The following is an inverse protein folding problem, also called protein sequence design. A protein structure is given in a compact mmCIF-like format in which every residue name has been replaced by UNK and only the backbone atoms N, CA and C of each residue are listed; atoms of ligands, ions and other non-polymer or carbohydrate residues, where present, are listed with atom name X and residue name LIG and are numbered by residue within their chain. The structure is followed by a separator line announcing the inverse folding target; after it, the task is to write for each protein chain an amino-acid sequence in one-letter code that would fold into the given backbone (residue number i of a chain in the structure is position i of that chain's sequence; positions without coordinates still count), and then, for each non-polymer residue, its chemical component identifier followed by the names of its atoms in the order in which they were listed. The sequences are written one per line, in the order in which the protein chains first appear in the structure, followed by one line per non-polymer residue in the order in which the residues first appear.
data_IF_249930500999
#
_entry.id   IF_249930500999
#
_cell.length_a   1.000
_cell.length_b   1.000
_cell.length_c   1.000
_cell.angle_alpha   90.00
_cell.angle_beta   90.00
_cell.angle_gamma   90.00
#
_symmetry.space_group_name_H-M   'P 1'
#
loop_
_entity.id
_entity.type
_entity.pdbx_description
1 polymer ?
#
# COMPACT_ATOMS: atom_id res chain seq x y z
N UNK A 1 -20.45 -26.16 20.52
CA UNK A 1 -19.70 -24.91 21.34
C UNK A 1 -20.55 -23.33 21.17
N UNK A 2 -20.63 -23.09 22.66
CA UNK A 2 -21.98 -22.12 23.16
C UNK A 2 -21.39 -20.91 23.68
N UNK A 3 -21.83 -19.39 23.93
CA UNK A 3 -21.42 -18.80 24.71
C UNK A 3 -20.92 -19.52 26.32
N UNK A 4 -22.44 -20.09 26.70
CA UNK A 4 -22.12 -20.95 27.95
C UNK A 4 -20.65 -21.56 28.59
N UNK A 5 -19.41 -22.66 27.30
CA UNK A 5 -18.62 -22.89 27.23
C UNK A 5 -17.46 -21.92 27.59
N UNK A 6 -17.78 -20.77 26.43
CA UNK A 6 -16.65 -19.34 26.99
C UNK A 6 -16.82 -18.94 28.58
N UNK A 7 -17.97 -18.64 28.91
CA UNK A 7 -18.55 -18.03 30.31
C UNK A 7 -17.81 -19.23 31.24
N UNK A 8 -18.21 -20.67 31.17
CA UNK A 8 -17.81 -21.81 31.78
C UNK A 8 -16.02 -21.49 32.17
N UNK A 9 -14.97 -21.65 31.26
CA UNK A 9 -13.97 -21.39 30.94
C UNK A 9 -13.52 -20.25 31.68
N UNK A 10 -13.65 -19.03 31.27
CA UNK A 10 -14.09 -17.80 32.44
C UNK A 10 -14.29 -18.38 33.92
N UNK A 11 -15.35 -19.33 34.12
CA UNK A 11 -14.98 -18.82 35.80
C UNK A 11 -14.01 -19.96 36.26
N UNK A 12 -13.63 -20.98 35.55
CA UNK A 12 -12.59 -21.60 35.89
C UNK A 12 -11.34 -20.81 36.52
N UNK A 13 -11.14 -20.08 34.86
CA UNK A 13 -9.91 -18.63 34.74
C UNK A 13 -9.60 -18.32 36.30
N UNK A 14 -10.98 -17.32 36.19
CA UNK A 14 -11.50 -16.52 37.27
C UNK A 14 -11.18 -17.24 38.37
N UNK A 15 -11.66 -18.79 39.29
CA UNK A 15 -11.00 -19.42 39.96
C UNK A 15 -9.12 -19.36 40.62
N UNK A 16 -8.68 -19.64 39.18
CA UNK A 16 -7.52 -19.59 39.41
C UNK A 16 -6.31 -18.56 39.27
N UNK A 17 -7.17 -17.21 38.95
CA UNK A 17 -6.57 -16.48 38.49
C UNK A 17 -6.85 -15.00 39.44
N UNK A 18 -8.11 -15.15 39.82
CA UNK A 18 -9.15 -14.01 40.75
C UNK A 18 -10.02 -13.33 39.66
N UNK A 19 -10.81 -12.36 40.45
CA UNK A 19 -11.53 -11.42 39.33
C UNK A 19 -10.36 -10.59 38.92
N UNK A 20 -9.38 -9.76 39.18
CA UNK A 20 -8.40 -9.08 39.25
C UNK A 20 -7.40 -9.74 37.73
N UNK A 21 -7.61 -11.37 37.60
CA UNK A 21 -6.68 -11.97 36.47
C UNK A 21 -6.83 -10.97 34.84
N UNK A 22 -8.22 -11.07 34.72
CA UNK A 22 -8.08 -10.74 32.90
C UNK A 22 -8.70 -9.43 33.41
N UNK A 23 -8.74 -8.05 33.87
CA UNK A 23 -8.78 -6.53 33.68
C UNK A 23 -7.22 -6.01 33.86
N UNK A 24 -6.69 -6.79 34.72
CA UNK A 24 -5.03 -6.27 34.82
C UNK A 24 -4.43 -7.18 33.80
N UNK A 25 -4.08 -8.34 32.86
CA UNK A 25 -3.90 -8.48 31.87
C UNK A 25 -4.02 -7.75 30.71
N UNK A 26 -5.84 -7.79 30.66
CA UNK A 26 -6.25 -6.73 29.42
C UNK A 26 -5.22 -5.46 29.20
N UNK A 27 -5.19 -4.63 30.17
CA UNK A 27 -4.84 -3.19 30.65
C UNK A 27 -3.14 -3.51 30.24
N UNK A 28 -2.20 -4.68 30.61
CA UNK A 28 -0.87 -4.66 30.01
C UNK A 28 -1.03 -5.05 28.84
N UNK A 29 -1.95 -5.82 28.54
CA UNK A 29 -1.57 -5.81 26.81
C UNK A 29 -1.73 -4.92 25.98
N UNK A 30 -3.20 -4.11 26.58
CA UNK A 30 -4.14 -3.09 25.72
C UNK A 30 -2.88 -1.99 25.59
N UNK A 31 -1.69 -1.56 27.01
CA UNK A 31 -0.76 -1.01 26.91
C UNK A 31 0.70 -1.13 26.01
N UNK A 32 0.94 -2.62 25.54
CA UNK A 32 1.79 -3.27 24.95
C UNK A 32 1.77 -2.79 23.63
N UNK A 33 0.10 -3.57 23.04
CA UNK A 33 -0.35 -3.03 21.76
C UNK A 33 -0.35 -1.66 21.48
N UNK A 34 -0.26 -0.34 22.31
CA UNK A 34 -0.30 0.82 21.81
C UNK A 34 0.60 1.53 21.81
N UNK A 35 2.15 1.17 22.51
CA UNK A 35 3.07 1.54 22.66
C UNK A 35 3.57 0.67 21.24
N UNK A 36 3.41 -0.67 21.46
CA UNK A 36 4.08 -1.37 19.64
C UNK A 36 3.57 -0.79 18.52
N UNK A 37 2.22 -0.15 18.58
CA UNK A 37 1.69 0.19 17.63
C UNK A 37 2.33 2.01 17.49
N UNK A 38 2.58 2.73 18.86
CA UNK A 38 2.88 3.70 18.24
C UNK A 38 4.91 3.96 17.39
N UNK A 39 5.17 3.24 17.99
CA UNK A 39 6.92 3.06 17.88
C UNK A 39 6.88 2.69 16.19
N UNK A 40 5.62 1.47 16.02
CA UNK A 40 5.50 1.19 14.66
C UNK A 40 5.35 2.44 13.86
N UNK A 41 4.55 3.12 13.74
CA UNK A 41 3.86 4.51 13.27
C UNK A 41 5.02 5.27 13.06
N UNK A 42 5.85 5.60 14.27
CA UNK A 42 7.39 6.74 14.24
C UNK A 42 7.67 6.01 13.03
N UNK A 43 8.35 4.70 13.05
CA UNK A 43 9.16 3.89 12.15
C UNK A 43 9.20 4.55 10.77
N UNK A 44 7.28 4.20 10.42
CA UNK A 44 6.74 4.04 9.25
C UNK A 44 6.63 5.81 8.33
N UNK A 45 6.31 6.80 9.60
CA UNK A 45 6.82 8.10 9.25
C UNK A 45 8.15 8.36 8.45
N UNK A 46 9.03 8.12 9.75
CA UNK A 46 10.96 8.22 9.04
C UNK A 46 11.01 7.38 7.58
N UNK A 47 10.49 6.46 7.29
CA UNK A 47 10.62 5.60 5.86
C UNK A 47 10.40 6.34 5.53
N UNK A 48 8.68 6.85 5.15
CA UNK A 48 7.94 7.15 4.21
C UNK A 48 9.00 8.80 4.25
N UNK A 49 9.39 9.64 5.25
CA UNK A 49 9.58 10.67 5.46
C UNK A 49 11.21 10.69 4.17
N UNK A 50 11.64 9.89 4.81
CA UNK A 50 13.12 9.94 4.48
C UNK A 50 13.01 9.28 2.37
N UNK A 51 12.42 8.88 2.32
CA UNK A 51 11.91 8.22 0.68
C UNK A 51 11.62 9.10 -0.13
N UNK A 52 10.66 10.24 0.88
CA UNK A 52 10.31 11.22 -0.25
C UNK A 52 11.50 12.07 -0.44
N UNK A 53 11.97 12.25 0.25
CA UNK A 53 13.23 13.40 0.08
C UNK A 53 14.25 12.88 -0.70
N UNK A 54 14.78 11.68 -0.61
CA UNK A 54 15.73 10.65 -1.52
C UNK A 54 15.44 11.21 -3.25
N UNK A 55 13.49 10.69 -3.15
CA UNK A 55 13.03 10.98 -4.54
C UNK A 55 13.08 11.96 -4.94
N UNK A 56 13.06 13.72 -4.01
CA UNK A 56 13.23 14.69 -4.42
C UNK A 56 14.68 15.23 -5.28
N UNK A 57 14.96 14.70 -4.55
CA UNK A 57 16.73 15.12 -4.89
C UNK A 57 16.77 14.42 -5.95
N UNK A 58 16.68 13.25 -6.41
CA UNK A 58 16.79 12.06 -7.64
C UNK A 58 16.04 12.68 -9.12
N UNK A 59 15.26 13.33 -8.38
CA UNK A 59 14.31 13.81 -9.62
C UNK A 59 15.34 15.22 -9.89
N UNK A 60 15.44 15.85 -9.23
CA UNK A 60 16.24 17.33 -9.25
C UNK A 60 17.25 17.55 -9.95
N UNK A 61 18.17 15.91 -9.63
CA UNK A 61 19.03 15.45 -10.65
C UNK A 61 19.24 15.03 -12.12
N UNK A 62 18.07 14.31 -12.03
CA UNK A 62 17.72 13.92 -13.33
C UNK A 62 17.13 15.04 -14.24
N UNK A 63 16.33 16.07 -13.74
CA UNK A 63 16.12 17.29 -14.14
C UNK A 63 16.94 18.29 -14.92
N UNK A 64 18.42 18.51 -13.92
CA UNK A 64 19.18 19.21 -14.61
C UNK A 64 20.02 18.44 -15.67
N UNK A 65 19.88 17.27 -15.13
CA UNK A 65 20.81 16.16 -16.33
C UNK A 65 20.06 15.93 -17.85
N UNK A 66 19.11 16.01 -17.78
CA UNK A 66 18.00 16.08 -18.51
C UNK A 66 18.21 17.49 -19.79
N UNK A 67 18.67 18.19 -18.72
CA UNK A 67 18.28 20.05 -19.53
C UNK A 67 19.40 20.02 -20.04
N UNK A 68 20.55 19.16 -19.71
CA UNK A 68 22.34 19.42 -20.02
C UNK A 68 22.31 18.21 -21.15
N UNK A 69 21.44 17.60 -21.63
CA UNK A 69 21.16 16.06 -22.23
C UNK A 69 20.55 16.59 -23.10
N UNK A 70 20.28 17.65 -24.16
CA UNK A 70 19.28 17.87 -25.01
C UNK A 70 20.00 17.56 -26.38
N UNK A 71 19.86 16.69 -27.14
CA UNK A 71 20.63 16.08 -28.62
C UNK A 71 19.23 17.09 -29.37
N UNK A 72 19.37 17.60 -30.06
CA UNK A 72 18.32 18.29 -30.71
C UNK A 72 18.78 17.46 -32.36
N UNK A 73 18.66 17.16 -33.22
CA UNK A 73 18.08 16.65 -34.53
C UNK A 73 19.36 15.60 -34.69
N UNK A 74 18.59 14.54 -35.15
CA UNK A 74 18.96 13.63 -36.55
C UNK A 74 17.97 12.44 -36.59
N UNK A 75 16.41 12.55 -36.62
CA UNK A 75 15.76 11.77 -38.28
C UNK A 75 14.76 12.49 -38.94
N UNK A 76 15.44 13.51 -40.02
CA UNK A 76 14.76 13.25 -41.22
C UNK A 76 13.97 12.44 -41.70
N UNK A 77 12.37 12.15 -41.70
CA UNK A 77 11.64 11.55 -42.49
C UNK A 77 10.06 11.55 -42.28
N UNK A 78 9.50 12.95 -42.97
CA UNK A 78 8.16 13.03 -43.46
C UNK A 78 8.28 12.77 -44.82
N UNK A 79 7.56 11.47 -45.52
CA UNK A 79 6.43 11.87 -46.52
C UNK A 79 5.70 11.34 -46.21
N UNK A 80 4.13 12.17 -45.92
CA UNK A 80 3.10 12.03 -46.04
C UNK A 80 2.48 10.85 -46.65
N UNK A 81 1.51 10.31 -46.16
CA UNK A 81 0.06 9.90 -47.06
C UNK A 81 -1.18 9.90 -46.00
N UNK A 82 -2.12 10.86 -46.47
CA UNK A 82 -3.21 10.70 -46.32
C UNK A 82 -4.60 9.46 -45.46
N UNK A 83 -5.67 10.42 -44.83
CA UNK A 83 -6.39 10.35 -44.28
C UNK A 83 -7.12 9.51 -45.96
N UNK A 84 -8.26 8.53 -45.04
CA UNK A 84 -8.82 7.90 -45.72
C UNK A 84 -9.41 6.34 -44.97
N UNK A 85 -10.32 6.68 -44.18
CA UNK A 85 -11.78 6.27 -44.41
C UNK A 85 -11.69 4.85 -44.97
N UNK A 86 -13.07 3.97 -43.85
CA UNK A 86 -13.43 2.84 -45.00
C UNK A 86 -12.36 1.58 -44.64
N UNK A 87 -13.12 0.89 -43.66
CA UNK A 87 -13.03 -0.53 -43.31
C UNK A 87 -14.02 -1.52 -43.66
N UNK A 88 -15.02 -1.42 -44.78
CA UNK A 88 -15.73 -2.76 -44.06
C UNK A 88 -15.98 -4.00 -44.39
N UNK A 89 -16.79 -4.51 -43.61
CA UNK A 89 -17.37 -5.98 -43.45
C UNK A 89 -16.25 -7.13 -43.11
N UNK A 90 -16.41 -7.83 -42.20
CA UNK A 90 -16.80 -9.26 -42.08
C UNK A 90 -17.27 -9.36 -40.97
N UNK A 91 -18.91 -10.16 -41.41
CA UNK A 91 -19.38 -11.22 -41.07
C UNK A 91 -18.82 -12.52 -40.21
N UNK A 92 -18.93 -13.14 -39.55
CA UNK A 92 -19.43 -14.09 -38.80
C UNK A 92 -20.42 -14.53 -37.93
N UNK A 93 -21.50 -14.79 -38.00
CA UNK A 93 -22.35 -15.43 -37.21
C UNK A 93 -21.99 -16.55 -36.40
N UNK A 94 -22.29 -17.19 -34.98
CA UNK A 94 -23.46 -17.51 -34.81
C UNK A 94 -23.66 -18.03 -33.57
N UNK A 95 -25.09 -17.67 -33.01
CA UNK A 95 -26.22 -17.80 -32.10
C UNK A 95 -26.31 -19.95 -31.84
N UNK A 96 -26.22 -20.19 -30.63
CA UNK A 96 -27.32 -20.80 -30.27
C UNK A 96 -27.34 -20.89 -28.59
#
# INVERSE_FOLDING_TARGET
MGMTEIVFIFLIYLLLFGAKGIPSFARTMGKAVREFRSATDQIQREILSTTDDIRKDVNDVRSSVNQAVDPKNSVPNEPTKKSDSTGPNDTKEHRT
#
